data_IF_871442622211
#
_entry.id   IF_871442622211
#
_cell.length_a   1.000
_cell.length_b   1.000
_cell.length_c   1.000
_cell.angle_alpha   90.00
_cell.angle_beta   90.00
_cell.angle_gamma   90.00
#
_symmetry.space_group_name_H-M   'P 1'
#
loop_
_entity.id
_entity.type
_entity.pdbx_description
1 polymer ?
#
# COMPACT_ATOMS: atom_id res chain seq x y z
N UNK A 1 24.24 18.68 -16.26
CA UNK A 1 25.20 17.90 -15.93
C UNK A 1 24.48 16.92 -14.20
N UNK A 2 23.85 15.75 -14.23
CA UNK A 2 23.82 14.93 -13.72
C UNK A 2 24.68 14.69 -13.10
N UNK A 3 25.18 14.99 -11.41
CA UNK A 3 25.83 14.94 -10.39
C UNK A 3 25.47 13.31 -9.81
N UNK A 4 26.32 12.51 -10.21
CA UNK A 4 26.29 11.24 -9.69
C UNK A 4 27.38 11.09 -8.49
N UNK A 5 27.42 10.36 -7.78
CA UNK A 5 27.98 10.22 -6.18
C UNK A 5 28.06 8.35 -6.48
N UNK A 6 29.02 8.25 -5.89
CA UNK A 6 29.64 6.79 -5.68
C UNK A 6 30.04 6.59 -4.61
N UNK A 7 29.61 5.81 -3.71
CA UNK A 7 29.92 5.48 -1.96
C UNK A 7 29.95 4.52 -1.52
N UNK A 8 31.43 4.11 -1.24
CA UNK A 8 31.90 2.55 -0.59
C UNK A 8 31.47 2.29 1.14
N UNK A 9 30.64 1.83 1.24
CA UNK A 9 30.45 1.23 2.45
C UNK A 9 31.07 -0.19 2.79
N UNK A 10 32.11 -0.22 4.09
CA UNK A 10 32.40 -0.99 4.54
C UNK A 10 31.42 -1.90 4.97
N UNK A 11 31.94 -3.39 4.87
CA UNK A 11 30.94 -4.38 5.14
C UNK A 11 31.57 -5.58 6.20
N UNK A 12 32.12 -5.42 7.15
CA UNK A 12 33.41 -6.40 7.74
C UNK A 12 32.32 -8.00 8.26
N UNK A 13 30.88 -7.49 8.49
CA UNK A 13 30.34 -8.51 8.36
C UNK A 13 29.69 -9.30 7.36
N UNK A 14 29.91 -9.11 6.18
CA UNK A 14 29.61 -9.63 4.87
C UNK A 14 31.06 -10.17 4.31
N UNK A 15 31.32 -11.77 4.64
CA UNK A 15 32.38 -12.10 3.86
C UNK A 15 32.22 -11.82 2.06
N UNK A 16 33.96 -12.14 1.28
CA UNK A 16 33.56 -11.23 0.01
C UNK A 16 33.56 -12.77 -0.98
N UNK A 17 31.92 -12.64 -1.23
CA UNK A 17 31.98 -13.59 -2.27
C UNK A 17 33.02 -14.65 -3.41
N UNK A 18 33.25 -15.03 -3.59
CA UNK A 18 33.72 -16.00 -4.78
C UNK A 18 32.52 -16.36 -5.86
N UNK A 19 32.59 -15.87 -7.02
CA UNK A 19 31.48 -16.66 -7.85
C UNK A 19 31.63 -17.36 -8.69
N UNK A 20 32.63 -17.83 -8.27
CA UNK A 20 33.08 -19.77 -9.24
C UNK A 20 32.69 -20.65 -8.15
N UNK A 21 33.25 -20.24 -6.97
CA UNK A 21 32.93 -21.29 -6.09
C UNK A 21 32.11 -21.22 -5.24
N UNK A 22 30.86 -20.30 -4.98
CA UNK A 22 29.68 -20.13 -4.48
C UNK A 22 30.26 -19.93 -2.87
N UNK A 23 30.75 -19.67 -2.55
CA UNK A 23 31.62 -19.50 -0.73
C UNK A 23 31.87 -18.16 -0.81
N UNK A 24 31.82 -17.72 0.70
CA UNK A 24 32.49 -16.47 1.18
C UNK A 24 33.35 -16.64 1.58
N UNK A 25 34.57 -15.54 1.54
CA UNK A 25 36.00 -16.04 2.20
C UNK A 25 35.96 -14.88 2.91
N UNK A 26 36.47 -14.55 4.20
CA UNK A 26 36.69 -14.07 5.21
C UNK A 26 37.70 -13.28 5.04
N UNK A 27 37.59 -11.94 3.87
CA UNK A 27 38.44 -11.09 3.86
C UNK A 27 37.37 -10.20 3.70
N UNK A 28 37.98 -8.58 4.12
CA UNK A 28 37.25 -7.32 4.55
C UNK A 28 36.72 -7.18 3.42
N UNK A 29 35.32 -7.04 2.88
CA UNK A 29 34.54 -6.31 2.12
C UNK A 29 33.92 -5.17 2.20
N UNK A 30 33.29 -4.44 1.09
CA UNK A 30 32.99 -3.29 1.06
C UNK A 30 30.90 -3.32 -0.03
N UNK A 31 30.28 -2.79 0.10
CA UNK A 31 29.33 -2.56 -1.23
C UNK A 31 29.39 -1.30 -1.37
N UNK A 32 29.22 -1.43 -3.11
CA UNK A 32 29.28 0.16 -3.64
C UNK A 32 27.84 0.22 -3.86
N UNK A 33 27.50 1.77 -3.57
CA UNK A 33 26.00 2.57 -3.41
C UNK A 33 26.25 3.97 -4.95
N UNK A 34 25.46 3.46 -5.61
CA UNK A 34 25.40 4.51 -6.81
C UNK A 34 24.40 5.55 -6.63
N UNK A 35 24.86 7.00 -6.13
CA UNK A 35 23.06 8.15 -6.27
C UNK A 35 23.17 8.70 -7.25
N UNK A 36 22.58 9.04 -8.28
CA UNK A 36 22.28 9.53 -9.30
C UNK A 36 20.77 10.63 -9.35
N UNK A 37 20.98 11.67 -9.59
CA UNK A 37 19.66 12.65 -9.90
C UNK A 37 19.06 12.47 -11.35
N UNK A 38 17.65 11.59 -11.89
CA UNK A 38 17.17 11.36 -12.79
C UNK A 38 17.62 12.68 -13.84
N UNK A 39 17.43 12.51 -15.22
CA UNK A 39 18.01 13.40 -15.97
C UNK A 39 16.93 14.53 -16.08
N UNK A 40 15.82 14.35 -15.74
CA UNK A 40 14.80 15.67 -15.34
C UNK A 40 15.28 16.72 -13.50
N UNK A 41 16.03 16.01 -13.30
CA UNK A 41 16.47 16.41 -11.98
C UNK A 41 15.28 15.84 -10.67
N UNK A 42 14.07 15.87 -11.87
CA UNK A 42 12.98 14.95 -10.26
C UNK A 42 13.24 14.11 -9.31
N UNK A 43 14.30 13.02 -9.35
CA UNK A 43 14.63 11.83 -8.58
C UNK A 43 15.65 11.50 -8.44
N UNK A 44 16.10 11.45 -7.04
CA UNK A 44 16.97 10.56 -6.58
C UNK A 44 16.70 9.18 -7.14
N UNK A 45 17.83 8.42 -7.47
CA UNK A 45 17.44 7.00 -7.63
C UNK A 45 18.89 6.56 -6.87
N UNK A 46 18.57 5.25 -6.45
CA UNK A 46 20.06 4.63 -6.12
C UNK A 46 20.06 3.00 -7.04
N UNK A 47 21.03 3.42 -7.54
CA UNK A 47 21.13 2.22 -8.38
C UNK A 47 19.95 1.84 -9.41
N UNK A 48 19.99 2.98 -10.05
CA UNK A 48 19.14 3.25 -11.11
C UNK A 48 17.65 3.00 -10.66
N UNK A 49 17.32 2.69 -9.68
CA UNK A 49 15.91 2.78 -8.63
C UNK A 49 15.42 3.89 -8.21
N UNK A 50 14.22 4.08 -8.69
CA UNK A 50 14.05 5.93 -8.08
C UNK A 50 13.58 5.27 -6.06
N UNK A 51 14.09 6.42 -5.42
CA UNK A 51 14.36 6.20 -4.18
C UNK A 51 13.53 7.80 -3.51
N UNK A 52 14.19 9.06 -4.06
CA UNK A 52 13.00 9.50 -3.85
C UNK A 52 12.59 10.80 -4.55
N UNK A 53 11.17 10.90 -4.92
CA UNK A 53 10.46 10.64 -5.02
C UNK A 53 10.15 9.08 -4.88
N UNK A 54 9.18 8.31 -3.79
CA UNK A 54 8.91 6.42 -4.55
C UNK A 54 7.87 7.21 -4.95
N UNK A 55 7.68 6.11 -6.33
CA UNK A 55 6.76 6.05 -7.24
C UNK A 55 5.55 5.50 -6.71
N UNK A 56 5.69 4.14 -5.81
CA UNK A 56 4.75 3.59 -4.99
C UNK A 56 5.47 3.39 -3.50
N UNK A 57 5.05 4.28 -2.57
CA UNK A 57 5.27 3.88 -1.35
C UNK A 57 5.55 2.82 -0.57
N UNK A 58 4.19 1.74 -1.22
CA UNK A 58 3.70 0.57 0.26
C UNK A 58 4.39 -0.40 -0.93
N UNK A 59 5.55 0.05 -1.65
CA UNK A 59 6.35 -1.21 -2.33
C UNK A 59 7.86 -0.51 -2.78
N UNK A 60 7.92 -0.56 -1.06
CA UNK A 60 9.86 0.21 -1.47
C UNK A 60 10.62 -0.44 -2.54
N UNK A 61 11.95 0.10 -3.39
CA UNK A 61 12.35 -0.27 -4.21
C UNK A 61 13.41 -1.77 -3.62
N UNK A 62 13.64 -2.57 -3.98
CA UNK A 62 14.35 -3.50 -4.31
C UNK A 62 15.70 -2.92 -4.46
N UNK A 63 16.56 -2.65 -3.60
CA UNK A 63 18.23 -2.34 -4.20
C UNK A 63 18.56 -3.77 -3.93
N UNK A 64 19.90 -3.46 -4.85
CA UNK A 64 20.96 -4.24 -4.95
C UNK A 64 22.53 -3.87 -5.37
N UNK A 65 23.05 -3.96 -4.64
CA UNK A 65 24.74 -3.49 -4.91
C UNK A 65 25.94 -4.38 -5.37
N UNK A 66 27.05 -3.90 -6.17
CA UNK A 66 28.02 -5.30 -6.21
C UNK A 66 28.86 -4.88 -4.85
N UNK A 67 29.85 -6.06 -4.32
CA UNK A 67 30.43 -5.83 -3.31
C UNK A 67 31.90 -6.12 -4.32
N UNK A 68 32.77 -5.46 -3.52
CA UNK A 68 33.88 -5.03 -3.73
C UNK A 68 35.02 -5.25 -2.43
N UNK A 69 36.01 -6.03 -3.18
CA UNK A 69 37.15 -6.28 -2.00
C UNK A 69 38.43 -4.94 -1.85
N UNK A 70 38.21 -4.02 -2.59
CA UNK A 70 38.93 -2.39 -3.01
C UNK A 70 39.23 -1.72 -1.56
N UNK A 71 40.19 -1.58 -1.51
CA UNK A 71 40.03 -0.49 -0.13
C UNK A 71 39.58 0.84 -0.68
N UNK A 72 39.72 1.77 0.59
CA UNK A 72 38.96 2.71 0.05
C UNK A 72 39.78 3.86 -0.88
N UNK A 73 41.31 3.70 -0.43
CA UNK A 73 42.19 4.53 -1.20
C UNK A 73 42.45 4.23 -2.92
N UNK A 74 42.01 2.90 -2.88
CA UNK A 74 41.76 2.33 -4.09
C UNK A 74 40.62 3.17 -4.75
N UNK A 75 39.51 2.98 -4.35
CA UNK A 75 38.22 3.62 -4.77
C UNK A 75 37.99 4.81 -5.32
N UNK A 76 39.23 5.29 -4.35
CA UNK A 76 38.82 6.76 -4.24
C UNK A 76 39.55 7.09 -5.33
N UNK A 77 40.93 6.52 -5.77
CA UNK A 77 41.86 6.84 -6.97
C UNK A 77 41.63 6.40 -8.31
N UNK A 78 40.51 5.24 -8.28
CA UNK A 78 40.48 4.34 -9.29
C UNK A 78 38.94 4.48 -9.67
N UNK A 79 38.41 4.21 -11.86
CA UNK A 79 37.55 3.88 -11.41
C UNK A 79 37.04 2.42 -11.62
N UNK A 80 36.37 1.86 -10.39
CA UNK A 80 36.04 0.47 -10.31
C UNK A 80 34.93 -0.18 -11.37
N UNK A 81 35.52 -0.57 -11.87
CA UNK A 81 34.73 -2.00 -12.88
C UNK A 81 33.64 -2.51 -12.02
N UNK A 82 32.54 -2.40 -11.93
CA UNK A 82 31.75 -2.74 -11.61
C UNK A 82 30.56 -3.96 -12.00
N UNK A 83 30.66 -4.20 -13.56
CA UNK A 83 30.19 -5.09 -14.58
C UNK A 83 30.60 -6.85 -13.66
N UNK A 84 31.72 -7.41 -13.27
CA UNK A 84 32.21 -8.16 -13.12
C UNK A 84 32.17 -8.93 -11.94
N UNK A 85 31.68 -7.66 -11.00
CA UNK A 85 31.37 -7.71 -9.21
C UNK A 85 30.62 -8.28 -8.77
N UNK A 86 30.27 -9.45 -8.08
CA UNK A 86 28.93 -9.67 -7.39
C UNK A 86 28.14 -8.80 -6.81
N UNK A 87 26.44 -8.87 -7.63
CA UNK A 87 25.63 -8.10 -6.90
C UNK A 87 24.68 -8.98 -5.86
N UNK A 88 24.82 -8.30 -4.52
CA UNK A 88 24.05 -8.26 -3.35
C UNK A 88 22.55 -7.90 -3.38
N UNK A 89 21.45 -7.94 -3.05
CA UNK A 89 20.45 -7.56 -2.79
C UNK A 89 20.33 -7.19 -0.94
N UNK A 90 19.69 -5.92 -1.05
CA UNK A 90 19.94 -5.56 0.41
C UNK A 90 18.83 -5.15 1.30
N UNK A 91 19.24 -5.21 2.59
CA UNK A 91 18.18 -5.01 3.64
C UNK A 91 18.22 -4.00 3.95
N UNK A 92 17.28 -3.03 4.42
CA UNK A 92 17.90 -1.69 4.48
C UNK A 92 16.73 -0.66 5.39
N UNK A 93 17.01 0.10 6.65
CA UNK A 93 16.71 1.13 7.35
C UNK A 93 16.76 2.85 6.55
N UNK A 94 15.03 2.93 6.15
CA UNK A 94 15.35 4.20 5.54
C UNK A 94 14.71 5.40 6.54
N UNK A 95 15.26 6.15 6.85
CA UNK A 95 15.29 6.80 7.67
C UNK A 95 15.36 8.33 7.16
N UNK A 96 13.84 8.65 7.11
CA UNK A 96 13.38 9.76 6.92
C UNK A 96 12.87 10.73 7.37
N UNK A 97 12.62 12.19 7.63
CA UNK A 97 11.89 13.12 8.25
C UNK A 97 10.61 13.10 7.53
N UNK A 98 9.45 13.23 8.46
CA UNK A 98 8.10 13.78 8.19
C UNK A 98 8.34 14.98 6.95
N UNK A 99 9.41 15.61 7.52
CA UNK A 99 9.29 16.95 6.61
C UNK A 99 10.01 16.73 5.24
N UNK A 100 10.84 15.54 5.26
CA UNK A 100 11.44 15.14 3.75
C UNK A 100 10.01 14.62 3.22
N UNK A 101 9.06 14.27 3.11
CA UNK A 101 7.55 14.11 2.37
C UNK A 101 7.49 15.09 0.83
N UNK A 102 7.62 14.35 -0.54
CA UNK A 102 7.71 15.36 -1.28
C UNK A 102 6.33 15.73 -1.45
N UNK A 103 5.23 15.08 -0.88
CA UNK A 103 3.81 15.84 -1.07
C UNK A 103 3.43 17.16 -0.24
N UNK A 104 4.21 17.48 0.97
CA UNK A 104 4.04 18.43 1.44
C UNK A 104 4.90 19.62 1.18
N UNK A 105 4.12 20.90 1.32
CA UNK A 105 4.67 22.12 0.61
C UNK A 105 5.52 22.68 2.05
N UNK A 106 6.43 23.16 1.59
CA UNK A 106 7.56 23.55 1.78
C UNK A 106 8.44 24.98 1.28
N UNK A 107 8.50 25.97 2.14
CA UNK A 107 9.06 27.04 0.88
C UNK A 107 10.45 27.19 0.95
N UNK A 108 11.08 26.32 2.12
CA UNK A 108 12.86 25.50 1.75
C UNK A 108 12.77 24.28 1.74
N UNK A 109 12.81 23.44 0.91
CA UNK A 109 13.08 22.14 0.77
C UNK A 109 14.43 21.36 0.98
N UNK A 110 15.07 20.72 1.84
CA UNK A 110 15.80 20.28 1.79
C UNK A 110 16.10 19.03 2.33
N UNK A 111 15.80 18.03 1.57
CA UNK A 111 15.46 16.11 2.34
C UNK A 111 16.89 16.13 2.70
N UNK A 112 16.40 15.35 3.54
CA UNK A 112 17.81 14.83 4.62
C UNK A 112 17.58 13.23 4.79
N UNK A 113 18.21 11.66 3.77
CA UNK A 113 17.94 10.98 3.47
C UNK A 113 18.75 9.96 4.40
N UNK A 114 18.30 9.31 5.60
CA UNK A 114 19.78 8.17 5.80
C UNK A 114 19.20 6.64 5.33
N UNK A 115 20.18 5.96 4.61
CA UNK A 115 20.63 5.31 4.48
C UNK A 115 21.46 3.99 5.44
N UNK A 116 20.23 2.90 5.97
CA UNK A 116 21.56 2.11 6.94
C UNK A 116 21.53 1.24 6.83
N UNK A 117 22.14 0.18 6.09
CA UNK A 117 22.64 -1.62 5.41
C UNK A 117 22.35 -2.34 6.72
N UNK A 118 21.37 -3.10 6.64
CA UNK A 118 20.98 -4.20 7.73
C UNK A 118 21.29 -5.35 7.24
N UNK A 119 21.73 -6.14 6.29
CA UNK A 119 21.45 -7.04 5.32
C UNK A 119 22.08 -6.90 4.42
N UNK A 120 22.61 -7.97 3.94
CA UNK A 120 22.59 -8.19 2.62
C UNK A 120 22.34 -9.74 2.24
N UNK A 121 22.26 -10.34 0.78
CA UNK A 121 22.26 -11.72 0.44
C UNK A 121 21.96 -12.08 -1.22
N UNK A 122 22.94 -13.12 -1.46
CA UNK A 122 23.14 -13.43 -2.82
C UNK A 122 22.94 -14.97 -2.88
N UNK A 123 21.83 -15.29 -3.54
CA UNK A 123 21.93 -16.74 -4.39
C UNK A 123 22.01 -17.95 -2.77
N UNK A 124 21.31 -17.63 -1.93
CA UNK A 124 20.68 -17.89 -1.14
C UNK A 124 21.74 -18.33 0.52
N UNK A 125 22.30 -17.50 -0.06
CA UNK A 125 23.18 -16.91 1.36
C UNK A 125 22.29 -15.61 1.41
N UNK A 126 22.56 -15.08 2.85
CA UNK A 126 21.76 -14.12 3.80
C UNK A 126 22.07 -13.68 4.84
N UNK A 127 22.96 -12.85 5.09
CA UNK A 127 23.74 -11.83 6.15
C UNK A 127 23.30 -11.31 6.62
N UNK A 128 23.36 -11.04 8.13
CA UNK A 128 22.73 -9.60 8.58
C UNK A 128 24.15 -9.34 9.02
N UNK A 129 23.87 -7.36 9.31
CA UNK A 129 24.79 -6.62 8.95
C UNK A 129 24.64 -5.77 10.01
N UNK A 130 25.68 -6.88 11.12
CA UNK A 130 25.23 -5.69 12.76
C UNK A 130 26.32 -4.90 13.39
N UNK A 131 27.49 -5.08 12.64
CA UNK A 131 28.74 -4.53 13.14
C UNK A 131 28.68 -2.90 12.93
N UNK A 132 29.47 -2.54 14.45
CA UNK A 132 29.04 -1.19 14.73
C UNK A 132 30.09 -0.30 13.67
N UNK A 133 31.16 -1.08 13.15
CA UNK A 133 32.30 -0.09 12.65
C UNK A 133 31.88 0.51 10.60
N UNK A 134 30.64 -0.33 10.47
CA UNK A 134 29.75 -0.05 9.99
C UNK A 134 29.15 1.48 9.52
N UNK A 135 29.36 2.03 8.42
CA UNK A 135 28.43 3.71 8.30
C UNK A 135 27.51 3.65 7.81
N UNK A 136 26.30 4.48 8.35
CA UNK A 136 25.07 4.82 8.11
C UNK A 136 25.54 5.77 7.01
N UNK A 137 25.01 5.91 5.68
CA UNK A 137 25.15 6.61 4.50
C UNK A 137 23.88 8.11 4.87
N UNK A 138 23.89 9.55 4.75
CA UNK A 138 23.51 10.27 4.59
C UNK A 138 23.96 11.11 3.73
N UNK A 139 22.56 11.41 2.98
CA UNK A 139 22.15 12.17 1.71
C UNK A 139 21.28 13.41 1.75
N UNK A 140 22.25 14.68 1.94
CA UNK A 140 21.45 15.60 1.64
C UNK A 140 20.96 16.49 0.47
N UNK A 141 19.81 16.36 -0.08
CA UNK A 141 19.72 16.98 -1.07
C UNK A 141 18.84 18.46 -1.21
N UNK A 142 19.34 19.35 -2.11
CA UNK A 142 18.42 20.93 -1.93
C UNK A 142 17.44 20.95 -3.64
N UNK A 143 16.33 21.09 -3.00
CA UNK A 143 15.70 21.60 -4.42
C UNK A 143 15.56 23.02 -4.40
N UNK A 144 16.16 22.84 -6.14
CA UNK A 144 16.00 24.51 -6.45
C UNK A 144 15.23 25.66 -6.76
N UNK A 145 14.03 24.28 -6.87
CA UNK A 145 12.57 25.38 -7.59
C UNK A 145 12.19 25.97 -6.11
N UNK A 146 12.21 25.25 -5.02
CA UNK A 146 12.10 25.70 -3.15
C UNK A 146 12.81 26.73 -3.12
N UNK A 147 14.06 26.94 -3.29
CA UNK A 147 15.18 27.95 -2.73
C UNK A 147 15.02 29.24 -3.79
N UNK A 148 14.52 28.69 -4.79
CA UNK A 148 14.14 30.38 -5.75
C UNK A 148 12.96 30.50 -6.27
N UNK A 149 11.36 29.61 -5.50
CA UNK A 149 10.43 30.51 -5.41
C UNK A 149 9.73 29.67 -4.60
N UNK A 150 8.16 30.38 -4.07
CA UNK A 150 7.57 29.48 -3.43
C UNK A 150 7.00 28.48 -4.03
N UNK A 151 7.14 27.59 -3.30
CA UNK A 151 6.34 25.77 -3.89
C UNK A 151 4.97 26.19 -4.47
N UNK A 152 5.21 25.45 -5.80
CA UNK A 152 3.83 25.45 -6.91
C UNK A 152 3.19 24.46 -6.05
N UNK A 153 1.60 24.49 -6.09
CA UNK A 153 0.77 23.33 -6.29
C UNK A 153 0.19 22.56 -7.90
N UNK A 154 0.60 21.03 -7.83
CA UNK A 154 1.31 20.41 -7.15
C UNK A 154 3.12 20.83 -6.91
N UNK A 155 3.41 19.90 -5.82
CA UNK A 155 4.93 20.48 -5.45
C UNK A 155 5.73 20.16 -6.83
N UNK A 156 6.96 21.13 -7.65
CA UNK A 156 7.45 20.71 -8.53
C UNK A 156 8.92 20.22 -8.07
N UNK A 157 9.29 19.48 -7.81
CA UNK A 157 10.87 19.54 -7.19
C UNK A 157 12.08 19.56 -8.26
N UNK A 158 13.24 19.84 -8.04
CA UNK A 158 14.53 19.88 -8.93
C UNK A 158 15.71 20.03 -7.98
N UNK A 159 16.09 18.52 -7.75
CA UNK A 159 16.80 17.85 -6.89
C UNK A 159 18.34 18.14 -7.58
N UNK A 160 19.15 18.38 -6.37
CA UNK A 160 20.48 18.12 -6.76
C UNK A 160 21.12 17.69 -5.32
N UNK A 161 22.48 16.92 -5.13
CA UNK A 161 23.27 16.25 -4.64
C UNK A 161 23.57 17.46 -4.19
N UNK A 162 23.59 17.31 -3.09
CA UNK A 162 24.31 18.71 -1.88
C UNK A 162 25.79 17.88 -1.33
N UNK A 163 25.37 16.94 -0.54
CA UNK A 163 25.87 16.40 0.08
C UNK A 163 25.63 14.52 0.15
N UNK A 164 26.77 13.97 0.15
CA UNK A 164 26.64 12.66 0.68
C UNK A 164 28.12 12.40 2.17
N UNK A 165 27.38 11.70 2.93
CA UNK A 165 28.08 11.52 4.02
C UNK A 165 27.91 9.87 4.78
N UNK A 166 29.30 9.49 5.29
CA UNK A 166 29.21 8.18 6.03
C UNK A 166 29.30 8.56 7.89
N UNK A 167 28.29 8.30 8.22
CA UNK A 167 28.02 8.74 9.38
C UNK A 167 28.34 7.32 10.20
N UNK A 168 28.55 7.64 11.94
CA UNK A 168 29.13 6.69 12.43
C UNK A 168 28.11 5.92 13.21
N UNK A 169 27.45 4.38 13.09
CA UNK A 169 26.23 3.82 13.35
C UNK A 169 26.12 3.72 15.15
N UNK A 170 24.96 3.56 15.53
CA UNK A 170 24.93 4.03 17.07
C UNK A 170 24.07 3.01 17.68
N UNK A 171 24.35 3.12 18.58
CA UNK A 171 23.95 1.25 19.62
C UNK A 171 21.99 1.91 19.18
N UNK A 172 21.30 0.99 18.52
CA UNK A 172 19.97 0.56 18.19
C UNK A 172 20.03 0.80 16.93
N UNK A 173 20.92 1.53 15.27
CA UNK A 173 20.93 0.95 14.36
C UNK A 173 20.75 -0.15 13.17
N UNK A 174 21.25 -0.75 14.51
CA UNK A 174 21.46 -2.56 14.21
C UNK A 174 20.33 -3.43 14.77
N UNK A 175 18.92 -4.08 13.68
CA UNK A 175 18.03 -4.02 14.07
C UNK A 175 17.98 -5.47 13.51
N UNK A 176 17.38 -6.47 14.38
CA UNK A 176 16.95 -7.69 13.68
C UNK A 176 15.83 -7.81 13.40
N UNK A 177 15.35 -8.60 11.95
CA UNK A 177 14.10 -8.96 11.80
C UNK A 177 13.28 -9.32 12.64
N UNK A 178 13.48 -10.29 13.54
CA UNK A 178 12.57 -10.76 14.38
C UNK A 178 12.48 -9.87 15.56
N UNK A 179 12.47 -8.57 15.94
CA UNK A 179 12.61 -7.50 16.82
C UNK A 179 11.69 -6.84 16.43
N UNK A 180 11.48 -6.98 15.12
CA UNK A 180 10.05 -6.01 14.47
C UNK A 180 8.73 -6.17 15.07
N UNK A 181 8.25 -5.26 15.12
CA UNK A 181 6.82 -5.14 15.50
C UNK A 181 6.11 -6.50 14.61
N UNK A 182 5.80 -7.38 15.53
CA UNK A 182 4.67 -8.58 14.51
C UNK A 182 3.64 -7.88 13.61
N UNK A 183 3.37 -8.34 12.86
CA UNK A 183 1.98 -7.37 11.82
C UNK A 183 0.72 -8.67 12.44
N UNK A 184 -0.14 -7.95 12.63
CA UNK A 184 -1.74 -8.82 13.03
C UNK A 184 -2.08 -10.08 12.13
N UNK A 185 -1.97 -11.27 13.29
CA UNK A 185 -2.54 -12.63 12.34
C UNK A 185 -3.42 -12.75 11.59
N UNK A 186 -4.44 -11.20 11.51
CA UNK A 186 -5.63 -11.19 10.49
C UNK A 186 -5.08 -10.53 9.03
N UNK A 187 -4.01 -9.76 9.10
CA UNK A 187 -3.58 -8.51 8.42
C UNK A 187 -3.04 -9.33 7.07
N UNK A 188 -3.46 -8.82 6.25
CA UNK A 188 -3.24 -9.11 4.68
C UNK A 188 -2.35 -8.58 4.01
N UNK A 189 -1.95 -7.19 4.60
CA UNK A 189 -0.85 -6.15 4.48
C UNK A 189 -0.45 -5.60 5.89
N UNK A 190 0.92 -4.79 5.99
CA UNK A 190 1.23 -4.52 7.00
C UNK A 190 2.04 -3.46 6.54
N UNK A 191 2.02 -2.22 7.65
CA UNK A 191 2.79 -0.69 7.85
C UNK A 191 3.63 -0.96 8.96
N UNK A 192 4.62 -0.38 9.11
CA UNK A 192 5.00 0.66 10.26
C UNK A 192 4.63 1.75 10.67
N UNK A 193 4.28 2.43 10.01
CA UNK A 193 3.43 4.10 10.23
C UNK A 193 2.02 3.90 9.59
N UNK A 194 0.99 4.61 9.86
CA UNK A 194 -0.25 4.79 9.60
C UNK A 194 -0.10 5.99 8.30
N UNK A 195 0.85 6.48 8.08
CA UNK A 195 1.29 7.42 6.72
C UNK A 195 2.38 7.46 6.23
N UNK A 196 2.77 8.11 5.35
CA UNK A 196 3.67 7.89 4.20
C UNK A 196 5.08 8.86 4.99
N UNK A 197 6.37 7.72 5.16
CA UNK A 197 6.46 6.64 4.18
C UNK A 197 5.88 5.73 5.41
N UNK A 198 5.46 4.76 4.73
CA UNK A 198 4.65 3.40 5.61
C UNK A 198 5.90 2.21 6.03
N UNK A 199 6.89 2.37 5.49
CA UNK A 199 8.01 1.23 6.05
C UNK A 199 9.43 2.56 6.45
N UNK A 200 9.87 1.86 7.24
CA UNK A 200 11.34 2.11 8.03
C UNK A 200 12.01 1.14 7.38
N UNK A 201 11.57 0.24 8.20
CA UNK A 201 12.91 -1.11 7.84
C UNK A 201 12.38 -2.14 6.38
N UNK A 202 13.20 -2.18 5.73
CA UNK A 202 12.87 -3.21 4.74
C UNK A 202 13.64 -4.00 4.31
N UNK A 203 13.40 -5.03 4.77
CA UNK A 203 14.13 -6.50 5.08
C UNK A 203 13.33 -7.59 3.73
N UNK A 204 14.08 -7.90 2.56
CA UNK A 204 13.42 -8.45 1.58
C UNK A 204 12.84 -9.77 1.68
N UNK A 205 13.10 -10.19 2.71
CA UNK A 205 12.24 -11.48 2.96
C UNK A 205 10.57 -10.83 3.43
N UNK A 206 10.36 -9.80 4.13
CA UNK A 206 9.38 -9.79 4.45
C UNK A 206 8.58 -8.57 3.56
N UNK A 207 9.18 -8.67 2.14
CA UNK A 207 8.50 -7.31 1.07
C UNK A 207 8.19 -8.64 -0.39
N UNK A 208 6.71 -8.42 -0.69
CA UNK A 208 6.76 -8.55 -2.34
C UNK A 208 6.31 -7.52 -3.37
N UNK A 209 5.61 -7.90 -4.13
CA UNK A 209 5.29 -6.95 -5.42
C UNK A 209 4.23 -5.82 -4.73
N UNK A 210 3.36 -6.72 -3.50
CA UNK A 210 2.63 -5.36 -3.29
C UNK A 210 2.60 -4.86 -1.36
N UNK A 211 4.04 -5.53 -1.05
CA UNK A 211 4.52 -4.55 -0.09
C UNK A 211 5.05 -5.27 1.23
N UNK A 212 4.97 -5.06 2.41
CA UNK A 212 5.22 -5.55 3.09
C UNK A 212 4.22 -6.85 3.57
N UNK A 213 4.22 -8.31 3.26
CA UNK A 213 3.67 -9.54 4.07
C UNK A 213 3.00 -9.05 5.33
N UNK A 214 1.41 -9.35 5.02
CA UNK A 214 1.16 -9.07 6.69
C UNK A 214 0.95 -11.02 7.22
N UNK A 215 0.83 -11.45 8.41
CA UNK A 215 1.21 -12.86 9.11
C UNK A 215 0.34 -13.65 8.12
N UNK A 216 -1.06 -12.81 7.62
CA UNK A 216 -2.00 -14.20 7.37
C UNK A 216 -1.81 -14.57 5.93
N UNK A 217 -1.26 -13.48 5.13
CA UNK A 217 -0.73 -14.01 3.64
C UNK A 217 0.47 -14.57 3.52
N UNK A 218 1.10 -14.11 4.54
CA UNK A 218 2.64 -15.11 4.66
C UNK A 218 2.30 -16.39 5.12
N UNK A 219 1.32 -16.30 5.81
CA UNK A 219 1.10 -18.20 6.21
C UNK A 219 0.31 -18.56 5.08
N UNK A 220 -0.42 -18.08 4.55
CA UNK A 220 -1.42 -18.40 3.31
C UNK A 220 -0.35 -18.89 1.88
N UNK A 221 0.90 -17.64 1.75
CA UNK A 221 2.55 -18.28 0.87
C UNK A 221 2.62 -19.66 0.95
N UNK A 222 3.40 -19.55 2.59
CA UNK A 222 3.75 -20.51 2.95
C UNK A 222 3.41 -21.75 2.84
N UNK A 223 1.86 -22.37 3.02
CA UNK A 223 1.20 -23.03 2.66
C UNK A 223 1.18 -23.76 1.58
N UNK A 224 1.02 -22.97 0.68
CA UNK A 224 0.68 -22.59 -0.68
C UNK A 224 1.77 -23.26 -1.65
N UNK A 225 2.93 -22.84 -1.05
CA UNK A 225 4.51 -23.59 -1.31
C UNK A 225 4.37 -24.76 -0.77
N UNK A 226 4.28 -25.07 0.30
CA UNK A 226 4.17 -25.68 0.56
C UNK A 226 3.87 -27.26 0.60
N UNK A 227 2.05 -26.86 -0.12
CA UNK A 227 1.28 -27.84 -0.75
C UNK A 227 1.92 -28.22 -2.08
N UNK A 228 2.33 -27.29 -3.22
CA UNK A 228 3.11 -26.76 -4.26
C UNK A 228 4.10 -28.16 -4.40
N UNK A 229 4.80 -27.68 -3.67
CA UNK A 229 6.07 -28.60 -3.49
C UNK A 229 5.51 -30.10 -3.24
N UNK A 230 5.19 -30.32 -2.00
CA UNK A 230 4.31 -31.57 -1.59
C UNK A 230 3.63 -32.58 -2.93
N UNK A 231 2.71 -32.13 -3.70
CA UNK A 231 1.57 -32.39 -4.51
C UNK A 231 1.91 -32.63 -5.88
N UNK A 232 2.56 -31.13 -6.30
CA UNK A 232 2.62 -30.74 -7.62
C UNK A 232 1.33 -30.24 -7.94
N UNK A 233 2.00 -29.61 -9.12
CA UNK A 233 0.96 -28.41 -9.90
C UNK A 233 -0.35 -29.33 -10.28
N UNK A 234 -0.29 -30.55 -10.99
CA UNK A 234 -1.85 -31.09 -11.36
C UNK A 234 -2.30 -31.85 -10.51
N UNK A 235 -2.04 -31.98 -9.27
CA UNK A 235 -3.10 -31.97 -7.78
C UNK A 235 -3.66 -31.44 -7.65
N UNK A 236 -2.76 -29.96 -7.52
CA UNK A 236 -3.96 -28.84 -6.92
C UNK A 236 -4.53 -28.16 -7.64
N UNK A 237 -4.67 -28.64 -9.11
CA UNK A 237 -5.47 -28.14 -10.16
C UNK A 237 -6.59 -29.03 -10.33
N UNK A 238 -6.41 -30.19 -9.83
CA UNK A 238 -7.45 -31.32 -9.76
C UNK A 238 -8.71 -31.10 -8.41
N UNK A 239 -8.21 -30.98 -7.08
CA UNK A 239 -8.66 -30.80 -6.02
C UNK A 239 -9.15 -29.29 -6.32
N UNK A 240 -8.66 -28.41 -6.52
CA UNK A 240 -9.80 -26.92 -6.86
C UNK A 240 -10.47 -26.96 -8.22
N UNK A 241 -11.03 -28.03 -8.85
CA UNK A 241 -11.52 -28.03 -9.67
C UNK A 241 -12.57 -28.95 -9.15
N UNK A 242 -12.33 -30.23 -8.70
CA UNK A 242 -13.03 -30.89 -7.84
C UNK A 242 -14.19 -29.85 -6.44
N UNK A 243 -13.03 -29.26 -5.65
CA UNK A 243 -13.84 -28.03 -4.83
C UNK A 243 -14.92 -27.19 -5.41
N UNK A 244 -13.99 -26.56 -6.46
CA UNK A 244 -14.83 -25.40 -7.23
C UNK A 244 -16.56 -26.43 -7.97
N UNK A 245 -16.17 -27.48 -8.81
CA UNK A 245 -17.44 -28.32 -8.66
C UNK A 245 -18.55 -28.43 -7.55
N UNK A 246 -18.13 -29.20 -6.61
CA UNK A 246 -18.68 -29.13 -5.45
C UNK A 246 -19.61 -27.74 -5.01
N UNK A 247 -18.93 -26.80 -4.99
CA UNK A 247 -19.71 -25.15 -4.80
C UNK A 247 -20.39 -24.80 -5.66
N UNK A 248 -20.30 -25.09 -7.14
CA UNK A 248 -20.73 -23.86 -8.13
C UNK A 248 -22.10 -25.32 -8.71
N UNK A 249 -21.93 -26.24 -8.45
CA UNK A 249 -23.34 -27.27 -8.65
C UNK A 249 -24.67 -26.92 -8.00
N UNK A 250 -24.91 -27.19 -6.51
CA UNK A 250 -25.90 -26.64 -6.53
C UNK A 250 -27.03 -24.92 -7.52
N UNK A 251 -25.83 -24.22 -7.43
CA UNK A 251 -26.12 -22.88 -8.19
C UNK A 251 -27.16 -23.12 -9.34
N UNK A 252 -27.35 -23.83 -10.34
CA UNK A 252 -27.88 -24.47 -11.51
C UNK A 252 -29.60 -24.63 -11.14
N UNK A 253 -29.62 -25.72 -9.78
CA UNK A 253 -30.71 -25.97 -8.83
C UNK A 253 -31.23 -25.05 -8.25
N UNK A 254 -30.72 -24.04 -7.52
CA UNK A 254 -30.66 -22.53 -6.91
C UNK A 254 -31.61 -21.63 -7.93
N UNK A 255 -31.21 -21.77 -9.39
CA UNK A 255 -31.52 -20.52 -10.44
C UNK A 255 -33.19 -21.34 -10.85
N UNK A 256 -32.55 -22.79 -10.89
CA UNK A 256 -34.09 -23.44 -11.34
C UNK A 256 -35.68 -23.27 -10.36
N UNK A 257 -35.04 -23.57 -9.27
CA UNK A 257 -36.33 -23.30 -8.65
C UNK A 257 -36.22 -21.74 -8.64
N UNK A 258 -36.07 -20.95 -8.61
CA UNK A 258 -36.22 -19.17 -8.33
C UNK A 258 -37.10 -19.49 -9.41
N UNK A 259 -36.44 -19.28 -10.92
CA UNK A 259 -37.53 -19.06 -12.37
C UNK A 259 -38.70 -19.61 -12.12
N UNK A 260 -38.93 -21.13 -11.96
CA UNK A 260 -40.46 -21.75 -10.84
C UNK A 260 -41.04 -20.69 -10.46
N UNK A 261 -40.39 -20.06 -9.08
CA UNK A 261 -41.05 -19.53 -8.22
C UNK A 261 -41.77 -18.47 -8.93
N UNK A 262 -40.60 -17.09 -10.02
CA UNK A 262 -41.14 -16.39 -10.80
C UNK A 262 -41.85 -16.61 -11.45
N UNK A 263 -42.00 -17.34 -12.36
CA UNK A 263 -42.98 -18.14 -13.55
C UNK A 263 -44.48 -18.44 -12.86
N UNK A 264 -44.55 -18.90 -11.44
CA UNK A 264 -45.67 -19.28 -10.51
C UNK A 264 -46.63 -17.61 -10.23
N UNK A 265 -45.10 -17.04 -9.59
CA UNK A 265 -45.87 -15.40 -9.18
C UNK A 265 -46.25 -14.85 -10.56
N UNK A 266 -45.84 -14.47 -11.82
CA UNK A 266 -46.64 -14.15 -13.10
C UNK A 266 -47.66 -14.74 -13.40
N UNK A 267 -47.76 -16.08 -13.32
CA UNK A 267 -49.33 -16.55 -13.65
C UNK A 267 -50.37 -16.63 -12.51
N UNK A 268 -50.19 -16.45 -11.19
CA UNK A 268 -51.11 -16.06 -10.12
C UNK A 268 -51.18 -14.38 -10.74
N UNK A 269 -50.28 -13.54 -10.89
CA UNK A 269 -50.69 -12.20 -11.11
C UNK A 269 -51.70 -11.85 -12.50
N UNK A 270 -51.08 -12.63 -13.39
CA UNK A 270 -52.10 -12.80 -14.74
C UNK A 270 -53.56 -13.36 -14.53
N UNK A 271 -53.63 -14.42 -13.54
CA UNK A 271 -54.96 -14.46 -13.55
C UNK A 271 -55.58 -14.08 -12.23
N UNK A 272 -55.38 -13.07 -11.43
CA UNK A 272 -55.71 -12.05 -10.87
C UNK A 272 -56.38 -11.02 -11.43
N UNK A 273 -55.66 -10.64 -12.39
CA UNK A 273 -55.96 -9.12 -13.47
C UNK A 273 -56.72 -9.92 -14.67
N UNK A 274 -56.89 -10.93 -14.64
CA UNK A 274 -57.97 -11.42 -15.64
C UNK A 274 -59.53 -11.84 -15.01
N UNK A 275 -59.05 -12.49 -14.11
CA UNK A 275 -60.34 -12.43 -12.79
C UNK A 275 -60.86 -10.83 -12.19
N UNK A 276 -60.20 -9.74 -12.08
CA UNK A 276 -60.26 -8.62 -12.43
C UNK A 276 -61.30 -8.51 -13.80
N UNK A 277 -60.40 -8.45 -14.74
CA UNK A 277 -61.13 -7.99 -15.63
C UNK A 277 -62.60 -8.78 -16.31
N UNK A 278 -63.00 -9.89 -16.08
CA UNK A 278 -63.61 -10.97 -16.18
C UNK A 278 -65.12 -10.01 -15.56
N UNK A 279 -64.80 -9.67 -14.20
CA UNK A 279 -66.09 -9.39 -12.99
C UNK A 279 -66.95 -8.05 -13.74
N UNK A 280 -65.34 -7.52 -14.05
CA UNK A 280 -66.15 -5.75 -15.17
C UNK A 280 -67.01 -6.21 -15.92
N UNK A 281 -66.42 -6.99 -17.27
CA UNK A 281 -67.62 -7.39 -18.46
C UNK A 281 -68.71 -8.05 -17.73
N UNK A 282 -68.74 -9.33 -17.01
CA UNK A 282 -70.19 -9.40 -16.24
C UNK A 282 -70.87 -7.97 -16.16
N UNK A 283 -70.15 -7.06 -14.51
CA UNK A 283 -71.12 -5.91 -14.69
C UNK A 283 -71.13 -5.13 -16.06
N UNK A 284 -70.74 -4.66 -17.17
CA UNK A 284 -70.63 -4.57 -17.96
C UNK A 284 -72.25 -4.87 -19.37
N UNK A 285 -72.13 -6.30 -19.26
CA UNK A 285 -73.19 -6.76 -19.17
C UNK A 285 -74.40 -6.82 -18.86
N UNK A 286 -74.36 -6.78 -17.59
CA UNK A 286 -75.35 -6.57 -16.64
C UNK A 286 -76.36 -5.08 -16.53
N UNK A 287 -75.16 -3.93 -17.22
CA UNK A 287 -76.10 -2.77 -17.35
C UNK A 287 -76.31 -2.16 -19.29
N UNK A 288 -75.68 -2.98 -20.04
CA UNK A 288 -76.22 -3.04 -21.53
C UNK A 288 -78.00 -2.98 -21.47
N UNK A 289 -79.06 -3.80 -20.51
CA UNK A 289 -80.03 -3.53 -20.67
C UNK A 289 -80.69 -2.74 -20.06
N UNK A 290 -80.28 -1.79 -19.14
CA UNK A 290 -80.76 -0.82 -18.25
C UNK A 290 -80.38 0.82 -18.45
N UNK A 291 -80.77 1.16 -20.29
CA UNK A 291 -81.09 2.65 -20.01
C UNK A 291 -81.32 2.75 -21.76
N UNK A 292 -82.38 2.68 -22.32
CA UNK A 292 -83.37 2.99 -23.61
C UNK A 292 -84.42 4.22 -23.06
N UNK A 293 -84.15 4.97 -22.28
CA UNK A 293 -84.93 6.13 -22.10
C UNK A 293 -84.07 7.22 -20.77
N UNK A 294 -83.55 8.06 -21.16
CA UNK A 294 -84.35 9.57 -20.92
C UNK A 294 -83.11 10.29 -21.91
N UNK A 295 -83.11 11.25 -23.20
CA UNK A 295 -82.09 11.65 -23.20
C UNK A 295 -82.46 13.46 -22.37
N UNK A 296 -81.43 13.98 -22.36
CA UNK A 296 -81.89 15.73 -21.89
C UNK A 296 -82.04 16.07 -20.41
N UNK A 297 -80.59 15.98 -19.67
CA UNK A 297 -80.78 17.69 -18.90
C UNK A 297 -79.30 18.62 -19.41
N UNK A 298 -78.74 19.29 -19.90
CA UNK A 298 -77.52 20.10 -19.68
C UNK A 298 -76.16 19.85 -20.25
N UNK A 299 -75.21 19.98 -21.39
CA UNK A 299 -74.97 21.56 -21.73
C UNK A 299 -74.23 21.87 -21.56
N UNK A 300 -72.67 22.24 -22.24
CA UNK A 300 -72.25 23.17 -22.38
C UNK A 300 -71.42 23.69 -21.50
N UNK A 301 -70.13 23.78 -21.54
CA UNK A 301 -68.89 24.45 -22.57
C UNK A 301 -67.57 23.68 -22.28
N UNK A 302 -66.86 23.90 -22.88
CA UNK A 302 -65.29 23.74 -23.10
C UNK A 302 -64.61 24.74 -22.51
N UNK A 303 -63.43 24.17 -22.39
CA UNK A 303 -62.05 25.27 -22.55
C UNK A 303 -61.02 24.07 -22.29
N UNK A 304 -59.97 23.52 -23.22
CA UNK A 304 -58.67 23.55 -22.86
C UNK A 304 -57.55 25.04 -23.09
N UNK A 305 -56.34 24.77 -23.09
CA UNK A 305 -55.60 23.79 -23.05
C UNK A 305 -54.11 23.68 -22.01
N UNK A 306 -52.81 23.14 -22.11
CA UNK A 306 -51.92 23.19 -21.83
C UNK A 306 -51.42 22.98 -20.47
N UNK A 307 -50.14 22.02 -20.57
CA UNK A 307 -49.02 21.98 -19.81
C UNK A 307 -48.95 22.69 -18.42
N UNK A 308 -48.30 21.49 -17.50
CA UNK A 308 -47.02 22.63 -16.30
C UNK A 308 -46.16 21.33 -15.69
N UNK A 309 -45.14 20.65 -16.60
CA UNK A 309 -44.27 19.80 -15.35
C UNK A 309 -44.89 20.53 -13.88
N UNK A 310 -44.45 19.44 -13.08
CA UNK A 310 -43.20 19.77 -11.57
C UNK A 310 -43.06 18.66 -10.69
N UNK A 311 -41.88 18.36 -11.80
CA UNK A 311 -40.96 18.07 -10.92
C UNK A 311 -40.52 18.68 -9.69
N UNK A 312 -40.31 17.90 -8.62
CA UNK A 312 -39.82 18.03 -7.18
C UNK A 312 -38.32 17.21 -6.62
N UNK A 313 -37.57 17.68 -7.29
CA UNK A 313 -36.44 17.93 -6.74
C UNK A 313 -36.35 18.46 -5.32
N UNK A 314 -35.88 17.97 -4.18
CA UNK A 314 -35.57 17.95 -2.70
C UNK A 314 -34.42 18.09 -2.84
N UNK A 315 -33.20 19.09 -2.91
CA UNK A 315 -31.50 18.92 -2.23
C UNK A 315 -31.47 20.03 -1.57
N UNK A 316 -31.02 19.79 -0.34
CA UNK A 316 -30.40 20.50 0.12
C UNK A 316 -30.68 21.68 1.38
N UNK A 317 -30.31 20.97 2.67
CA UNK A 317 -29.58 22.13 3.49
C UNK A 317 -30.09 23.21 4.44
N UNK A 318 -29.74 23.34 5.23
CA UNK A 318 -28.87 23.31 6.78
C UNK A 318 -29.24 23.30 8.28
N UNK A 319 -28.60 23.43 9.12
CA UNK A 319 -28.47 23.68 10.33
C UNK A 319 -29.26 23.47 11.61
N UNK A 320 -28.28 22.53 12.56
CA UNK A 320 -28.45 22.80 13.74
C UNK A 320 -29.42 22.32 14.83
N UNK A 321 -28.11 21.45 16.03
CA UNK A 321 -28.89 20.41 17.22
C UNK A 321 -27.69 19.99 17.85
N UNK A 322 -26.95 20.06 17.81
CA UNK A 322 -26.18 19.82 18.84
C UNK A 322 -26.57 18.70 20.17
N UNK A 323 -26.76 17.48 20.20
CA UNK A 323 -26.19 16.61 21.53
C UNK A 323 -24.61 16.07 21.92
N UNK A 324 -24.40 16.81 23.45
CA UNK A 324 -23.34 16.50 23.61
C UNK A 324 -23.17 15.01 23.97
N UNK A 325 -21.61 14.34 23.88
CA UNK A 325 -21.90 12.92 24.71
C UNK A 325 -20.17 13.01 25.39
N UNK A 326 -20.47 12.40 26.60
CA UNK A 326 -19.67 12.91 27.70
C UNK A 326 -18.10 11.91 27.01
N UNK A 327 -16.77 13.02 27.40
CA UNK A 327 -15.35 11.88 27.72
C UNK A 327 -15.59 11.22 29.15
N UNK A 328 -14.33 10.17 28.69
CA UNK A 328 -13.89 9.31 30.09
C UNK A 328 -12.86 9.97 30.73
N UNK A 329 -13.13 10.03 32.13
CA UNK A 329 -11.50 11.06 32.61
C UNK A 329 -9.88 10.40 32.55
N UNK A 330 -9.04 10.84 32.88
CA UNK A 330 -7.94 10.53 32.60
C UNK A 330 -7.59 11.23 34.35
N UNK A 331 -6.82 9.52 34.89
CA UNK A 331 -5.92 10.16 36.33
C UNK A 331 -5.05 11.16 36.42
N UNK A 332 -5.19 12.46 37.35
CA UNK A 332 -4.17 13.39 37.76
C UNK A 332 -3.38 12.87 38.59
N UNK A 333 -1.86 12.52 38.29
CA UNK A 333 -1.20 12.72 39.05
C UNK A 333 -1.11 13.96 40.09
N UNK A 334 -0.88 13.75 41.42
CA UNK A 334 -0.83 15.01 42.09
C UNK A 334 0.42 14.43 42.79
N UNK A 335 1.70 15.55 43.29
CA UNK A 335 2.74 15.23 43.84
C UNK A 335 2.95 15.28 45.48
N UNK A 336 3.09 14.11 46.19
CA UNK A 336 3.06 14.65 47.40
C UNK A 336 5.05 14.21 47.34
N UNK A 337 5.87 15.68 47.83
CA UNK A 337 7.10 15.17 48.33
C UNK A 337 6.86 16.19 49.64
N UNK A 338 7.33 15.34 50.67
CA UNK A 338 8.12 15.90 52.16
C UNK A 338 7.48 15.28 53.40
N UNK A 339 9.27 14.96 53.88
CA UNK A 339 9.36 14.25 55.33
C UNK A 339 8.75 12.82 55.36
N UNK A 340 9.88 12.54 56.46
CA UNK A 340 11.23 12.48 56.86
C UNK A 340 11.63 11.41 58.02
N UNK A 341 12.95 11.55 57.92
CA UNK A 341 13.57 10.12 58.31
C UNK A 341 13.44 8.50 57.93
N UNK A 342 14.54 7.56 58.35
CA UNK A 342 15.03 7.64 59.49
C UNK A 342 16.73 6.49 58.96
N UNK A 343 17.63 7.02 59.59
CA UNK A 343 18.63 5.64 60.26
C UNK A 343 18.67 4.72 59.53
N UNK A 344 20.32 3.93 58.86
CA UNK A 344 21.27 3.58 59.06
C UNK A 344 22.09 3.23 57.87
#
# INVERSE_FOLDING_TARGET
>A
MGFSVLVRVSTPDLPLWNKEEQIGEDIPSALILNFTVSADNQTLLLQDQPFMPLLQPHTPPRLSAPQTSQSYGEFEHGTPNLEDLPVFDLDYDRIAHPRDDPSIHYYNYYPNLMINLLGAGIAGHNALLKDMEQKVIKITLRDWNTVNRASTYPPNHSFEIKEVKLWDRRQGDSVNPDDLKECTLKSWRCSDFGDHPWYRYIFRQNFDEYGKIGSFRHMVLQRWGTLYDRLGFFRITLLIVVLASMFLSPIPYVLYKGGKWIKAQHRARAEAVAAVWKDNDEEVEGLLFADESLENLYGSEDTGPKEVFSEKQLDGNDADGSVEKPLPSVPAKTADALEASEKL
#
